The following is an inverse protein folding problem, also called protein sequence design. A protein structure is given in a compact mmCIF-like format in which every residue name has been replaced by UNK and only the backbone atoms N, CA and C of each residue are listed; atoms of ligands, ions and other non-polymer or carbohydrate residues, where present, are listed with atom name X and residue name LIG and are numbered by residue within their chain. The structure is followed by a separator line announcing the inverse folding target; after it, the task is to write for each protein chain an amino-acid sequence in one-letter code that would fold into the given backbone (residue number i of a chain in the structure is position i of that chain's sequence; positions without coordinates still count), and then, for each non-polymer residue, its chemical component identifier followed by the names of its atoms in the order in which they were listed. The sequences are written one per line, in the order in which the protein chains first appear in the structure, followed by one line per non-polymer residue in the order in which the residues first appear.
data_IF_460421640730
#
_entry.id   IF_460421640730
#
_cell.length_a   1.000
_cell.length_b   1.000
_cell.length_c   1.000
_cell.angle_alpha   90.00
_cell.angle_beta   90.00
_cell.angle_gamma   90.00
#
_symmetry.space_group_name_H-M   'P 1'
#
loop_
_entity.id
_entity.type
_entity.pdbx_description
1 polymer ?
#
# COMPACT_ATOMS: atom_id res chain seq x y z
N UNK A 1 -3.71 8.39 10.60
CA UNK A 1 -3.84 8.56 9.71
C UNK A 1 -2.08 9.19 9.19
N UNK A 2 -1.26 7.84 8.37
CA UNK A 2 0.08 8.40 7.87
C UNK A 2 -0.32 8.97 6.50
N UNK A 3 0.38 10.33 6.38
CA UNK A 3 0.20 10.74 5.04
C UNK A 3 1.39 10.78 4.40
N UNK A 4 1.49 10.03 3.61
CA UNK A 4 2.68 9.87 2.83
C UNK A 4 3.23 11.05 1.81
N UNK A 5 4.15 11.72 1.72
CA UNK A 5 3.97 12.75 1.06
C UNK A 5 4.58 12.74 0.02
N UNK A 6 4.85 11.85 -0.56
CA UNK A 6 5.38 11.16 -2.44
C UNK A 6 4.24 11.11 -2.96
N UNK A 7 4.46 11.00 -4.11
CA UNK A 7 3.56 10.84 -5.13
C UNK A 7 3.91 8.94 -5.45
N UNK A 8 2.94 8.30 -5.97
CA UNK A 8 2.62 6.51 -6.51
C UNK A 8 4.06 6.47 -7.18
N UNK A 9 4.25 7.21 -8.17
CA UNK A 9 5.42 6.84 -9.28
C UNK A 9 6.81 7.31 -7.84
N UNK A 10 6.97 8.24 -7.49
CA UNK A 10 8.03 8.05 -6.46
C UNK A 10 8.17 6.82 -5.43
N UNK A 11 7.02 6.22 -5.14
CA UNK A 11 7.20 5.08 -3.92
C UNK A 11 7.45 3.85 -4.75
N UNK A 12 6.96 3.78 -6.24
CA UNK A 12 7.07 2.35 -6.90
C UNK A 12 8.64 2.75 -7.25
N UNK A 13 9.32 3.72 -7.52
CA UNK A 13 10.49 4.04 -7.77
C UNK A 13 11.56 3.63 -6.58
N UNK A 14 11.19 3.89 -5.20
CA UNK A 14 12.03 3.75 -4.15
C UNK A 14 11.76 2.04 -3.88
N UNK A 15 10.73 1.56 -4.01
CA UNK A 15 10.63 0.27 -3.73
C UNK A 15 10.96 -0.41 -4.97
N UNK A 16 11.77 -0.03 -5.71
CA UNK A 16 12.13 -0.97 -7.04
C UNK A 16 11.20 -1.46 -7.84
N UNK A 17 9.74 -1.08 -7.98
CA UNK A 17 8.94 -1.46 -8.37
C UNK A 17 7.94 -0.82 -10.06
N UNK A 18 7.13 -1.41 -10.55
CA UNK A 18 6.64 -0.33 -10.93
C UNK A 18 5.52 0.05 -10.77
N UNK A 19 4.92 1.11 -11.32
CA UNK A 19 3.90 2.27 -11.06
C UNK A 19 2.46 0.94 -11.11
N UNK A 20 2.37 0.24 -11.79
CA UNK A 20 0.95 -0.52 -12.16
C UNK A 20 1.34 -1.96 -10.95
N UNK A 21 2.50 -2.48 -10.71
CA UNK A 21 2.64 -3.72 -9.64
C UNK A 21 2.34 -2.79 -8.46
N UNK A 22 2.73 -1.60 -8.38
CA UNK A 22 2.23 -1.03 -6.95
C UNK A 22 0.97 -0.74 -6.83
N UNK A 23 0.19 -0.60 -7.34
CA UNK A 23 -1.21 -0.04 -7.67
C UNK A 23 -1.85 -0.96 -7.58
N UNK A 24 -1.71 -2.04 -8.56
CA UNK A 24 -2.30 -3.59 -8.30
C UNK A 24 -2.70 -4.01 -6.71
N UNK A 25 -1.02 -3.53 -5.94
CA UNK A 25 -0.91 -4.13 -4.08
C UNK A 25 -1.80 -3.27 -3.70
N UNK A 26 -1.54 -1.85 -3.66
CA UNK A 26 -2.45 -0.36 -3.04
C UNK A 26 -3.82 -0.71 -3.32
N UNK A 27 -4.63 -1.47 -5.02
CA UNK A 27 -5.50 -1.47 -4.88
C UNK A 27 -6.05 -2.92 -3.97
N UNK A 28 -5.58 -3.91 -4.07
CA UNK A 28 -5.98 -4.72 -2.88
C UNK A 28 -5.93 -4.52 -1.50
N UNK A 29 -4.82 -3.86 -1.15
CA UNK A 29 -5.04 -3.36 0.25
C UNK A 29 -6.25 -2.79 0.17
N UNK A 30 -6.54 -1.56 -0.25
CA UNK A 30 -7.78 -1.05 0.00
C UNK A 30 -9.24 -1.53 0.00
N UNK A 31 -9.11 -2.69 -0.94
CA UNK A 31 -10.21 -3.92 -1.18
C UNK A 31 -10.54 -4.79 0.13
N UNK A 32 -8.86 -4.81 1.27
CA UNK A 32 -8.89 -5.36 2.19
C UNK A 32 -9.02 -5.11 3.30
N UNK A 33 -9.28 -3.50 3.06
CA UNK A 33 -9.73 -2.40 4.13
C UNK A 33 -8.15 -1.83 4.87
N UNK A 34 -7.45 -2.31 4.63
CA UNK A 34 -5.73 -2.43 5.03
C UNK A 34 -5.43 -0.75 4.93
N UNK A 35 -6.19 -0.06 3.87
CA UNK A 35 -5.42 1.41 3.47
C UNK A 35 -6.95 2.18 2.83
N UNK A 36 -6.60 3.25 2.90
CA UNK A 36 -7.74 3.85 2.15
C UNK A 36 -7.27 5.02 1.44
N UNK A 37 -7.05 5.35 0.01
CA UNK A 37 -6.57 6.08 -0.92
C UNK A 37 -7.20 7.24 -1.26
N UNK A 38 -6.57 8.36 -0.29
CA UNK A 38 -7.77 9.64 -0.57
C UNK A 38 -6.70 10.37 -1.82
N UNK A 39 -6.68 10.33 -2.88
CA UNK A 39 -6.89 11.15 -4.35
C UNK A 39 -5.39 10.08 -4.49
N UNK A 40 -4.41 11.15 -5.10
CA UNK A 40 -3.57 10.83 -6.19
C UNK A 40 -2.14 10.48 -5.26
N UNK A 41 -2.23 11.47 -3.94
CA UNK A 41 -0.84 11.88 -2.94
C UNK A 41 -1.04 11.55 -1.39
N UNK A 42 -2.60 10.88 -1.27
CA UNK A 42 -2.96 10.22 0.23
C UNK A 42 -2.48 9.19 0.45
N UNK A 43 -2.23 8.31 1.22
CA UNK A 43 -2.53 7.05 1.42
C UNK A 43 -3.07 7.22 3.25
N UNK A 44 -4.18 6.48 3.70
CA UNK A 44 -4.45 6.98 4.91
C UNK A 44 -3.98 5.01 5.41
N UNK A 45 -3.25 5.04 6.44
CA UNK A 45 -2.98 3.06 6.61
C UNK A 45 -4.34 3.43 8.02
N UNK A 46 -5.28 2.49 7.58
CA UNK A 46 -6.50 2.12 8.57
C UNK A 46 -5.60 0.78 9.13
N UNK A 47 -5.21 0.16 8.62
CA UNK A 47 -4.77 -1.42 9.68
C UNK A 47 -3.26 -1.80 9.35
N UNK A 48 -2.86 -1.43 10.50
CA UNK A 48 -1.32 -1.33 10.22
C UNK A 48 -0.28 -2.49 10.73
N UNK A 49 -1.71 -3.22 11.33
CA UNK A 49 -1.52 -4.65 11.87
C UNK A 49 -1.44 -5.77 11.03
N UNK A 50 -2.60 -5.78 9.62
CA UNK A 50 -2.46 -6.43 8.73
C UNK A 50 -1.40 -6.12 7.68
N UNK A 51 -1.15 -5.12 7.98
CA UNK A 51 -0.21 -4.74 6.80
C UNK A 51 1.47 -5.00 7.02
N UNK A 52 1.53 -5.20 8.34
CA UNK A 52 2.74 -5.66 9.04
C UNK A 52 2.95 -7.29 8.47
N UNK A 53 2.24 -7.76 8.78
CA UNK A 53 1.80 -9.69 8.72
C UNK A 53 1.79 -9.39 6.93
N UNK A 54 1.67 -8.60 5.94
CA UNK A 54 1.86 -8.74 4.40
C UNK A 54 3.13 -8.34 4.56
N UNK A 55 4.05 -7.71 5.28
CA UNK A 55 5.61 -7.36 4.91
C UNK A 55 6.06 -8.30 5.48
N UNK A 56 5.71 -9.24 6.54
CA UNK A 56 6.12 -10.47 7.13
C UNK A 56 5.84 -11.58 6.66
N UNK A 57 5.29 -11.19 5.28
CA UNK A 57 5.39 -12.38 4.13
C UNK A 57 4.20 -13.64 4.88
N UNK A 58 3.19 -13.16 6.27
CA UNK A 58 2.52 -14.52 6.67
C UNK A 58 1.43 -14.31 6.16
N UNK A 59 0.77 -13.01 5.51
CA UNK A 59 -0.44 -13.56 4.17
C UNK A 59 -0.41 -14.25 3.49
N UNK A 60 1.09 -14.80 2.79
CA UNK A 60 0.93 -16.01 1.97
C UNK A 60 0.51 -17.09 2.71
N UNK A 61 0.09 -17.60 2.79
CA UNK A 61 -0.53 -18.90 3.57
C UNK A 61 -2.35 -18.92 4.27
N UNK A 62 -3.04 -18.95 2.78
CA UNK A 62 -4.26 -19.36 3.07
C UNK A 62 -5.01 -19.95 1.82
#
# INVERSE_FOLDING_TARGET
AIVLPMTKGALASQLGMTQETLSRKLSSFQEQGLIELQGARKIVIIDRDGLDEIAAGLAASK
#
